data_IF_100434401281
#
_entry.id   IF_100434401281
#
_cell.length_a   1.000
_cell.length_b   1.000
_cell.length_c   1.000
_cell.angle_alpha   90.00
_cell.angle_beta   90.00
_cell.angle_gamma   90.00
#
_symmetry.space_group_name_H-M   'P 1'
#
loop_
_entity.id
_entity.type
_entity.pdbx_description
1 polymer ?
#
# COMPACT_ATOMS: atom_id res chain seq x y z
N UNK A 1 3.70 15.84 -0.71
CA UNK A 1 4.97 15.41 0.09
C UNK A 1 6.13 15.95 -1.46
N UNK A 2 7.00 16.51 -1.21
CA UNK A 2 8.15 16.88 -2.37
C UNK A 2 9.54 15.80 -1.62
N UNK A 3 9.93 14.89 -2.56
CA UNK A 3 11.32 14.60 -2.22
C UNK A 3 12.03 15.11 -1.02
N UNK A 4 11.97 16.32 -1.07
CA UNK A 4 12.94 17.59 -0.25
C UNK A 4 12.62 16.68 1.70
N UNK A 5 11.55 16.42 1.71
CA UNK A 5 10.65 16.05 3.00
C UNK A 5 11.08 15.11 3.81
N UNK A 6 12.03 14.38 2.72
CA UNK A 6 12.62 12.59 3.36
C UNK A 6 13.30 13.37 4.70
N UNK A 7 12.95 12.49 6.07
CA UNK A 7 14.00 12.57 6.94
C UNK A 7 15.25 11.82 6.78
N UNK A 8 16.68 12.73 7.08
CA UNK A 8 17.65 12.12 7.25
C UNK A 8 17.96 11.02 7.51
N UNK A 9 17.24 10.39 8.58
CA UNK A 9 17.60 8.89 8.76
C UNK A 9 16.57 8.05 7.98
N UNK A 10 16.17 8.09 6.91
CA UNK A 10 15.17 7.70 6.19
C UNK A 10 15.83 7.14 4.84
N UNK A 11 17.08 6.47 4.91
CA UNK A 11 18.07 6.44 3.72
C UNK A 11 18.28 4.86 3.35
N UNK A 12 19.15 4.44 2.55
CA UNK A 12 19.54 3.28 2.46
C UNK A 12 20.84 2.52 3.39
N UNK A 13 20.24 1.79 4.46
CA UNK A 13 21.13 1.69 5.64
C UNK A 13 22.58 0.98 5.10
N UNK A 14 22.86 0.55 4.29
CA UNK A 14 24.35 0.05 3.22
C UNK A 14 25.17 0.95 2.20
N UNK A 15 24.00 2.09 1.61
CA UNK A 15 25.12 2.64 0.80
C UNK A 15 24.71 4.23 1.64
N UNK A 16 24.03 4.58 2.15
CA UNK A 16 23.89 5.92 2.89
C UNK A 16 22.68 7.07 2.04
N UNK A 17 22.41 6.24 0.89
CA UNK A 17 22.15 7.02 -0.27
C UNK A 17 20.66 7.67 -0.13
N UNK A 18 19.90 8.12 0.05
CA UNK A 18 17.72 8.54 0.10
C UNK A 18 17.27 8.27 -1.20
N UNK A 19 16.68 7.96 -1.14
CA UNK A 19 15.23 7.20 -2.52
C UNK A 19 14.72 8.48 -3.11
N UNK A 20 15.22 7.72 -4.67
CA UNK A 20 15.02 9.19 -5.26
C UNK A 20 13.31 8.94 -6.56
N UNK A 21 12.77 7.90 -5.77
CA UNK A 21 11.78 7.18 -6.61
C UNK A 21 10.91 6.83 -5.94
N UNK A 22 9.35 6.21 -6.40
CA UNK A 22 8.81 5.43 -5.20
C UNK A 22 8.98 3.90 -5.26
N UNK A 23 9.48 3.53 -6.16
CA UNK A 23 10.10 1.93 -5.91
C UNK A 23 10.84 2.01 -5.14
N UNK A 24 12.44 2.60 -4.83
CA UNK A 24 13.22 3.31 -3.92
C UNK A 24 12.83 3.29 -2.58
N UNK A 25 11.80 4.19 -2.43
CA UNK A 25 11.49 4.46 -0.51
C UNK A 25 10.50 3.43 -0.40
N UNK A 26 9.88 2.24 -1.73
CA UNK A 26 8.77 1.11 -0.98
C UNK A 26 9.89 0.25 -0.76
N UNK A 27 10.85 -0.33 -1.16
CA UNK A 27 11.82 -1.16 -0.82
C UNK A 27 13.02 -0.76 0.08
N UNK A 28 12.72 0.37 1.08
CA UNK A 28 13.50 1.30 2.13
C UNK A 28 12.67 0.84 3.02
N UNK A 29 11.22 1.34 3.04
CA UNK A 29 10.31 1.17 3.96
C UNK A 29 10.10 -0.27 4.37
N UNK A 30 10.28 -1.36 3.28
CA UNK A 30 10.18 -2.75 3.44
C UNK A 30 11.36 -3.11 4.62
N UNK A 31 12.92 -2.63 4.63
CA UNK A 31 14.13 -3.00 4.96
C UNK A 31 13.69 -2.29 6.61
N UNK A 32 13.01 -1.12 6.55
CA UNK A 32 13.34 -0.42 8.29
C UNK A 32 11.85 -1.15 8.81
N UNK A 33 10.94 -1.89 8.39
CA UNK A 33 9.85 -2.77 8.56
C UNK A 33 10.45 -4.19 9.20
N UNK A 34 11.36 -4.42 8.43
CA UNK A 34 11.81 -5.74 9.05
C UNK A 34 13.11 -5.78 9.72
N UNK A 35 13.80 -4.53 10.01
CA UNK A 35 14.67 -4.42 11.03
C UNK A 35 13.52 -3.62 12.58
N UNK A 36 11.96 -3.83 12.18
CA UNK A 36 11.58 -3.41 13.30
C UNK A 36 11.55 -1.82 13.61
N UNK A 37 11.67 -1.07 12.85
CA UNK A 37 12.02 0.36 13.38
C UNK A 37 10.93 1.29 12.76
N UNK A 38 9.45 0.82 12.29
CA UNK A 38 8.56 1.31 11.83
C UNK A 38 7.68 1.15 13.14
N UNK A 39 7.25 2.24 13.89
CA UNK A 39 6.05 2.09 15.12
C UNK A 39 4.52 1.96 14.71
N UNK A 40 3.94 0.84 14.01
CA UNK A 40 2.75 0.64 12.80
C UNK A 40 1.48 1.11 14.11
N UNK A 41 1.56 1.64 15.61
CA UNK A 41 0.86 1.39 16.34
C UNK A 41 0.57 2.88 16.82
N UNK A 42 1.41 3.56 15.53
CA UNK A 42 1.60 5.25 15.82
C UNK A 42 1.27 6.01 14.47
N UNK A 43 0.65 5.02 13.31
CA UNK A 43 0.34 5.26 12.00
C UNK A 43 -0.89 5.37 12.01
N UNK A 44 -1.79 6.19 11.60
CA UNK A 44 -3.01 6.19 11.57
C UNK A 44 -3.41 5.61 9.95
N UNK A 45 -4.91 4.78 10.31
CA UNK A 45 -5.28 4.36 8.82
C UNK A 45 -6.53 5.46 8.63
N UNK A 46 -6.84 5.64 7.63
CA UNK A 46 -7.80 7.14 7.14
C UNK A 46 -8.46 6.03 6.30
N UNK A 47 -10.11 6.36 6.32
CA UNK A 47 -11.11 5.66 5.47
C UNK A 47 -10.91 6.78 4.05
N UNK A 48 -10.94 5.94 2.56
CA UNK A 48 -11.72 6.42 1.67
C UNK A 48 -12.47 7.87 1.22
N UNK A 49 -13.10 7.59 2.36
CA UNK A 49 -14.20 8.61 2.74
C UNK A 49 -13.47 10.27 3.55
N UNK A 50 -12.55 9.92 3.69
CA UNK A 50 -11.56 11.17 4.33
C UNK A 50 -11.74 10.78 5.91
N UNK A 51 -12.75 10.12 6.14
CA UNK A 51 -13.03 10.07 8.10
C UNK A 51 -11.37 9.80 8.32
N UNK A 52 -11.74 9.68 9.68
CA UNK A 52 -10.59 8.75 10.17
C UNK A 52 -11.32 7.45 10.87
N UNK A 53 -10.71 6.15 10.61
CA UNK A 53 -10.53 4.94 10.74
C UNK A 53 -10.87 4.67 12.24
N UNK A 54 -10.36 5.73 13.24
CA UNK A 54 -10.01 5.37 14.25
C UNK A 54 -9.29 3.98 14.57
N UNK A 55 -8.83 3.57 13.58
CA UNK A 55 -7.58 2.42 13.39
C UNK A 55 -6.24 3.16 13.18
N UNK A 56 -5.27 2.23 13.54
CA UNK A 56 -3.63 2.42 13.45
C UNK A 56 -3.40 1.12 12.69
N UNK A 57 -2.32 1.31 11.65
CA UNK A 57 -1.71 0.50 10.57
C UNK A 57 -1.26 -0.72 11.35
N UNK A 58 -0.94 -0.98 12.48
CA UNK A 58 -0.72 -2.09 13.26
C UNK A 58 -1.75 -3.08 13.36
N UNK A 59 -3.09 -2.72 13.21
CA UNK A 59 -3.98 -3.49 13.24
C UNK A 59 -4.34 -4.29 11.76
N UNK A 60 -3.28 -4.11 10.40
CA UNK A 60 -3.00 -4.81 9.21
C UNK A 60 -2.12 -5.10 9.20
N UNK A 61 -0.33 -4.44 9.57
CA UNK A 61 0.66 -4.51 9.62
C UNK A 61 1.53 -4.65 11.12
N UNK A 62 1.22 -6.05 11.40
CA UNK A 62 1.52 -6.38 12.75
C UNK A 62 3.14 -7.12 12.33
N UNK A 63 3.99 -6.54 13.38
CA UNK A 63 5.24 -6.39 13.43
C UNK A 63 5.74 -8.07 13.45
N UNK A 64 5.43 -8.89 12.84
CA UNK A 64 5.33 -10.27 13.03
C UNK A 64 5.37 -10.78 11.68
N UNK A 65 4.71 -9.73 10.75
CA UNK A 65 4.49 -10.43 9.22
C UNK A 65 6.12 -10.12 8.27
N UNK A 66 6.12 -10.47 6.82
CA UNK A 66 7.22 -10.25 6.08
C UNK A 66 6.55 -8.97 4.97
N UNK A 67 6.83 -7.70 5.01
CA UNK A 67 6.86 -7.05 4.17
C UNK A 67 7.67 -6.82 3.24
N UNK A 68 7.24 -6.93 1.86
CA UNK A 68 8.09 -7.40 0.32
C UNK A 68 7.59 -6.02 -0.37
N UNK A 69 8.58 -5.71 -1.52
CA UNK A 69 8.51 -5.04 -2.38
C UNK A 69 8.43 -5.29 -3.74
N UNK A 70 7.90 -4.94 -4.71
CA UNK A 70 7.64 -5.73 -5.93
C UNK A 70 7.50 -6.76 -6.64
N UNK A 71 6.23 -7.43 -5.34
CA UNK A 71 5.90 -8.57 -5.35
C UNK A 71 5.41 -8.79 -6.72
N UNK A 72 5.35 -9.78 -7.24
CA UNK A 72 4.95 -10.25 -8.20
C UNK A 72 3.25 -10.87 -7.99
N UNK A 73 2.23 -10.56 -8.99
CA UNK A 73 0.83 -10.71 -8.24
C UNK A 73 0.23 -12.14 -9.32
N UNK A 74 0.62 -13.19 -8.26
CA UNK A 74 0.22 -14.55 -9.46
C UNK A 74 -0.83 -14.74 -9.63
N UNK A 75 -1.68 -15.26 -10.93
CA UNK A 75 -2.90 -15.62 -10.61
C UNK A 75 -2.86 -17.05 -10.94
N UNK A 76 -3.32 -17.98 -10.32
CA UNK A 76 -3.90 -19.46 -10.81
C UNK A 76 -4.13 -19.88 -12.00
N UNK A 77 -3.25 -20.58 -12.50
CA UNK A 77 -3.94 -21.34 -14.24
C UNK A 77 -5.05 -21.48 -14.57
N UNK A 78 -6.27 -22.17 -13.45
CA UNK A 78 -7.50 -22.37 -13.46
C UNK A 78 -8.33 -21.90 -13.40
N UNK A 79 -8.42 -20.54 -13.15
CA UNK A 79 -8.61 -19.12 -14.10
C UNK A 79 -8.39 -18.85 -15.27
N UNK A 80 -8.85 -19.10 -16.47
CA UNK A 80 -8.26 -17.93 -17.46
C UNK A 80 -8.20 -17.14 -17.80
N UNK A 81 -8.07 -16.12 -16.74
CA UNK A 81 -7.70 -14.82 -16.67
C UNK A 81 -5.70 -14.53 -17.34
N UNK A 82 -6.44 -14.51 -18.26
CA UNK A 82 -4.80 -14.23 -19.01
C UNK A 82 -3.80 -13.26 -17.95
N UNK A 83 -2.45 -14.13 -17.65
CA UNK A 83 -1.71 -12.83 -17.00
C UNK A 83 -1.60 -11.80 -17.53
N UNK A 84 -1.77 -11.45 -18.80
CA UNK A 84 -1.71 -10.36 -19.35
C UNK A 84 -2.74 -9.17 -18.40
N UNK A 85 -3.85 -9.45 -17.65
CA UNK A 85 -4.54 -8.27 -16.43
C UNK A 85 -3.72 -8.29 -15.39
N UNK A 86 -2.80 -9.14 -15.13
CA UNK A 86 -2.12 -9.12 -13.85
C UNK A 86 -0.57 -9.79 -13.71
N UNK A 87 0.10 -10.13 -14.36
CA UNK A 87 1.68 -10.28 -14.90
C UNK A 87 2.34 -9.55 -14.95
N UNK A 88 1.88 -7.98 -15.80
CA UNK A 88 2.71 -6.75 -15.32
C UNK A 88 2.62 -6.02 -14.48
N UNK A 89 1.65 -5.90 -13.65
CA UNK A 89 1.42 -5.44 -12.34
C UNK A 89 1.92 -5.87 -11.10
N UNK A 90 3.72 -5.11 -10.34
CA UNK A 90 3.87 -5.67 -9.21
C UNK A 90 3.13 -4.73 -8.31
N UNK A 91 2.65 -5.19 -7.40
CA UNK A 91 2.23 -4.30 -6.35
C UNK A 91 3.68 -3.49 -5.73
N UNK A 92 3.58 -2.19 -5.46
CA UNK A 92 5.09 -1.41 -4.77
C UNK A 92 5.11 -2.18 -3.01
N UNK A 93 3.96 -2.95 -2.93
CA UNK A 93 4.73 -3.11 -1.23
C UNK A 93 3.34 -4.71 -1.17
N UNK A 94 4.23 -5.44 -0.75
CA UNK A 94 2.84 -6.67 -0.18
C UNK A 94 3.35 -6.73 1.54
N UNK A 95 2.38 -6.73 2.36
CA UNK A 95 2.22 -7.45 3.24
C UNK A 95 1.94 -8.84 3.78
N UNK A 96 2.42 -9.72 3.90
CA UNK A 96 1.63 -10.98 4.74
C UNK A 96 1.93 -11.22 6.28
N UNK A 97 0.79 -11.17 6.70
CA UNK A 97 1.25 -11.72 8.39
C UNK A 97 1.50 -13.04 8.35
N UNK A 98 2.10 -13.70 9.44
CA UNK A 98 2.59 -14.69 9.43
C UNK A 98 2.18 -15.46 10.77
N UNK A 99 0.59 -14.47 11.48
CA UNK A 99 -0.07 -15.06 12.43
C UNK A 99 -1.44 -14.90 12.29
N UNK A 100 -2.15 -14.39 11.42
CA UNK A 100 -3.79 -14.26 11.51
C UNK A 100 -3.80 -14.36 9.73
N UNK A 101 -3.05 -14.67 8.74
CA UNK A 101 -3.18 -14.63 7.60
C UNK A 101 -3.37 -13.81 7.05
N UNK A 102 -3.41 -12.26 7.60
CA UNK A 102 -4.01 -11.17 6.55
C UNK A 102 -3.33 -10.97 5.58
N UNK A 103 -3.39 -10.24 4.48
CA UNK A 103 -2.37 -9.77 3.36
C UNK A 103 -2.74 -8.09 3.41
N UNK A 104 -1.91 -7.42 2.96
CA UNK A 104 -1.88 -5.97 2.84
C UNK A 104 -1.47 -5.78 1.09
N UNK A 105 -2.00 -5.53 0.31
CA UNK A 105 -1.48 -4.46 -0.80
C UNK A 105 -1.05 -3.04 -0.63
N UNK A 106 0.07 -2.27 -0.79
CA UNK A 106 0.04 -1.58 -0.78
C UNK A 106 0.58 -0.28 -1.64
N UNK A 107 0.17 0.15 -2.46
CA UNK A 107 0.75 1.10 -3.46
C UNK A 107 1.14 2.81 -2.47
N UNK A 108 2.26 2.85 -3.24
CA UNK A 108 2.48 4.14 -3.16
C UNK A 108 2.47 4.91 -4.09
N UNK A 109 2.49 6.33 -3.26
CA UNK A 109 1.89 7.59 -4.86
C UNK A 109 2.66 8.46 -4.46
N UNK A 110 3.39 9.09 -4.65
CA UNK A 110 4.42 10.54 -4.33
C UNK A 110 4.57 11.40 -5.67
N UNK A 111 3.33 11.96 -5.59
CA UNK A 111 2.94 12.94 -6.85
C UNK A 111 3.09 11.95 -8.46
N UNK A 112 3.30 11.27 -8.69
CA UNK A 112 2.98 10.19 -10.13
C UNK A 112 1.52 9.78 -10.06
N UNK A 113 0.89 9.63 -11.54
CA UNK A 113 -0.32 9.32 -11.63
C UNK A 113 -0.54 7.96 -11.84
N UNK A 114 -1.48 7.51 -11.50
CA UNK A 114 -2.02 5.97 -11.80
C UNK A 114 -1.57 5.63 -13.12
N UNK A 115 -0.36 4.80 -13.33
CA UNK A 115 -0.15 4.33 -14.49
C UNK A 115 -0.88 3.19 -15.33
N UNK A 116 -1.81 2.69 -15.20
CA UNK A 116 -2.72 1.71 -16.05
C UNK A 116 -3.78 2.00 -16.07
N UNK A 117 -4.43 2.23 -16.82
CA UNK A 117 -6.27 2.67 -16.73
C UNK A 117 -6.71 3.88 -16.20
N UNK A 118 -5.39 4.59 -15.62
CA UNK A 118 -6.46 5.87 -14.87
C UNK A 118 -7.07 5.69 -13.74
N UNK A 119 -8.16 6.11 -13.57
CA UNK A 119 -9.18 6.04 -12.71
C UNK A 119 -10.28 5.09 -12.89
N UNK A 120 -10.39 4.39 -14.08
CA UNK A 120 -11.00 3.40 -13.79
C UNK A 120 -11.23 2.64 -13.07
N UNK A 121 -12.61 2.04 -12.20
CA UNK A 121 -12.60 1.41 -11.02
C UNK A 121 -12.50 0.18 -11.40
N UNK A 122 -12.73 -0.65 -12.41
CA UNK A 122 -12.96 -1.99 -12.79
C UNK A 122 -11.24 -2.59 -13.54
N UNK A 123 -10.87 -1.72 -14.25
CA UNK A 123 -9.36 -1.89 -15.54
C UNK A 123 -8.22 -0.70 -14.71
N UNK A 124 -8.76 -0.02 -13.89
CA UNK A 124 -7.63 1.37 -13.66
C UNK A 124 -6.51 -0.06 -12.32
N UNK A 125 -5.44 0.66 -12.37
CA UNK A 125 -4.65 0.09 -11.25
C UNK A 125 -5.28 0.09 -10.11
N UNK A 126 -6.15 0.48 -9.38
CA UNK A 126 -6.95 0.14 -7.65
C UNK A 126 -7.41 -0.93 -8.00
N UNK A 127 -8.22 -0.56 -9.02
CA UNK A 127 -9.34 -1.78 -9.30
C UNK A 127 -8.83 -2.98 -9.62
N UNK A 128 -7.85 -3.26 -10.29
CA UNK A 128 -7.12 -4.16 -10.84
C UNK A 128 -6.69 -4.75 -9.10
N UNK A 129 -5.85 -4.33 -8.32
CA UNK A 129 -5.15 -4.57 -7.41
C UNK A 129 -6.20 -5.20 -6.12
N UNK A 130 -7.79 -4.06 -6.20
CA UNK A 130 -8.91 -5.12 -5.47
C UNK A 130 -9.47 -6.79 -6.00
N UNK A 131 -9.58 -6.38 -7.11
CA UNK A 131 -10.02 -7.61 -7.76
C UNK A 131 -9.04 -8.84 -7.78
N UNK A 132 -7.96 -8.76 -7.59
CA UNK A 132 -7.00 -9.40 -6.93
C UNK A 132 -6.96 -10.46 -5.46
N UNK A 133 -7.36 -9.20 -4.36
CA UNK A 133 -7.22 -9.40 -3.11
C UNK A 133 -8.73 -9.99 -3.17
N UNK A 134 -9.84 -9.64 -3.75
CA UNK A 134 -10.85 -10.36 -3.62
C UNK A 134 -10.86 -11.61 -3.90
N UNK A 135 -10.04 -12.47 -4.87
CA UNK A 135 -9.93 -13.63 -5.25
C UNK A 135 -8.50 -14.24 -4.31
N UNK A 136 -8.14 -13.61 -3.21
CA UNK A 136 -6.68 -14.28 -3.03
C UNK A 136 -7.00 -14.99 -1.46
N UNK A 137 -6.46 -16.38 -1.47
CA UNK A 137 -7.30 -17.57 -0.67
C UNK A 137 -6.85 -17.00 1.11
N UNK A 138 -6.25 -16.15 0.92
CA UNK A 138 -6.29 -15.33 2.82
C UNK A 138 -7.31 -14.59 3.36
N UNK A 139 -8.02 -14.96 4.36
CA UNK A 139 -9.29 -14.15 5.28
C UNK A 139 -9.59 -13.22 4.73
N UNK A 140 -8.11 -12.37 5.17
CA UNK A 140 -8.11 -11.10 5.91
C UNK A 140 -7.58 -10.48 5.30
N UNK A 141 -8.31 -9.47 4.05
CA UNK A 141 -7.41 -8.74 2.83
C UNK A 141 -7.72 -7.08 2.93
N UNK A 142 -6.69 -6.58 2.99
CA UNK A 142 -5.91 -4.91 3.03
C UNK A 142 -5.89 -4.59 1.62
N UNK A 143 -6.33 -3.40 1.23
CA UNK A 143 -5.47 -2.14 0.09
C UNK A 143 -5.16 -0.92 0.91
N UNK A 144 -4.01 -0.75 1.26
CA UNK A 144 -3.87 0.97 1.68
C UNK A 144 -2.70 1.38 0.38
N UNK A 145 -3.72 2.38 0.27
CA UNK A 145 -2.93 3.90 -0.52
C UNK A 145 -1.93 4.60 0.49
N UNK A 146 -0.69 4.20 0.20
CA UNK A 146 0.35 5.02 0.84
C UNK A 146 0.94 6.37 0.17
N UNK A 147 0.62 7.94 0.27
CA UNK A 147 0.96 8.66 -0.28
C UNK A 147 0.92 9.47 1.34
N UNK A 148 1.30 11.23 0.19
CA UNK A 148 1.37 11.98 1.55
C UNK A 148 -0.24 12.75 1.51
N UNK A 149 -0.47 13.55 3.12
CA UNK A 149 -1.68 14.02 3.37
C UNK A 149 -1.97 15.36 2.33
N UNK A 150 -1.37 16.02 1.77
CA UNK A 150 -1.24 16.86 0.62
C UNK A 150 -2.26 16.03 -0.73
N UNK A 151 -1.68 14.82 -1.11
CA UNK A 151 -2.15 14.34 -2.07
C UNK A 151 -3.76 13.38 -1.50
N UNK A 152 -3.86 13.06 -0.42
CA UNK A 152 -4.92 12.65 0.20
C UNK A 152 -6.29 13.81 0.41
N UNK A 153 -5.95 15.08 0.68
CA UNK A 153 -6.56 16.21 0.84
C UNK A 153 -7.33 16.52 -0.69
N UNK A 154 -6.02 16.83 -1.52
CA UNK A 154 -6.00 17.72 -2.93
C UNK A 154 -6.39 16.82 -4.31
N UNK A 155 -5.72 15.43 -4.03
CA UNK A 155 -5.22 14.60 -4.92
C UNK A 155 -6.04 13.93 -6.12
N UNK A 156 -7.62 13.69 -5.30
CA UNK A 156 -8.15 12.98 -5.72
C UNK A 156 -8.44 11.25 -5.67
N UNK A 157 -7.13 10.92 -4.70
CA UNK A 157 -7.10 9.30 -4.68
C UNK A 157 -7.99 9.35 -3.51
N UNK A 158 -8.28 9.57 -2.64
CA UNK A 158 -9.26 9.04 -1.80
C UNK A 158 -10.60 8.58 -2.54
N UNK A 159 -10.61 9.30 -3.52
CA UNK A 159 -12.19 9.10 -4.79
C UNK A 159 -11.97 7.84 -5.24
N UNK A 160 -10.80 8.01 -5.60
CA UNK A 160 -11.01 6.53 -6.73
C UNK A 160 -10.30 5.27 -6.31
N UNK A 161 -9.75 5.45 -4.55
CA UNK A 161 -10.12 4.43 -3.88
C UNK A 161 -11.88 3.82 -3.47
N UNK A 162 -12.39 5.05 -3.28
CA UNK A 162 -13.57 4.76 -2.87
C UNK A 162 -14.14 4.03 -3.93
N UNK A 163 -14.33 4.69 -5.09
CA UNK A 163 -15.51 4.13 -6.06
C UNK A 163 -14.82 2.66 -6.51
N UNK A 164 -13.63 2.41 -6.65
CA UNK A 164 -13.04 1.30 -6.88
C UNK A 164 -13.63 -0.07 -6.01
N UNK A 165 -13.98 0.75 -4.28
CA UNK A 165 -13.92 -0.53 -3.36
C UNK A 165 -15.54 -0.68 -3.31
N UNK A 166 -16.30 0.56 -3.76
CA UNK A 166 -18.07 0.71 -4.20
C UNK A 166 -18.19 0.06 -5.21
N UNK A 167 -17.12 -0.18 -6.48
CA UNK A 167 -17.53 -1.36 -7.56
C UNK A 167 -17.38 -3.02 -6.96
N UNK A 168 -19.19 -3.12 -7.44
CA UNK A 168 -19.50 -4.92 -6.94
C UNK A 168 -19.17 -5.23 -6.09
N UNK A 169 -19.42 -4.17 -4.97
CA UNK A 169 -19.50 -4.29 -3.25
C UNK A 169 -17.96 -5.12 -2.55
N UNK A 170 -16.91 -4.76 -3.41
CA UNK A 170 -15.66 -5.05 -3.27
C UNK A 170 -15.72 -4.84 -1.37
N UNK A 171 -16.10 -3.94 -1.09
CA UNK A 171 -15.70 -3.45 0.31
C UNK A 171 -15.90 -4.45 1.60
N UNK A 172 -17.07 -5.10 0.38
CA UNK A 172 -17.59 -6.28 2.01
C UNK A 172 -16.54 -7.44 1.92
N UNK A 173 -15.20 -7.81 1.03
CA UNK A 173 -14.14 -8.51 0.63
C UNK A 173 -13.06 -7.48 1.31
N UNK A 174 -12.54 -7.05 1.10
CA UNK A 174 -11.37 -5.81 1.35
C UNK A 174 -11.81 -4.41 1.98
N UNK A 175 -11.10 -4.32 3.27
CA UNK A 175 -11.00 -3.15 3.66
C UNK A 175 -9.93 -2.44 3.25
N UNK A 176 -10.60 -0.77 2.69
CA UNK A 176 -9.57 -0.48 2.06
C UNK A 176 -8.97 0.92 2.45
N UNK A 177 -7.87 1.17 2.89
CA UNK A 177 -7.56 2.96 3.45
C UNK A 177 -6.81 3.27 2.62
N UNK A 178 -6.33 4.70 4.05
CA UNK A 178 -5.27 5.46 2.65
C UNK A 178 -4.17 5.76 4.46
N UNK A 179 -2.61 5.89 3.83
CA UNK A 179 -1.91 5.88 4.95
C UNK A 179 -1.02 7.30 4.50
N UNK A 180 -0.46 8.31 5.54
CA UNK A 180 0.37 9.23 5.30
C UNK A 180 2.05 8.75 5.35
N UNK A 181 2.93 9.09 4.40
CA UNK A 181 4.24 8.83 4.84
C UNK A 181 4.62 10.14 5.38
N UNK A 182 3.86 11.42 5.99
CA UNK A 182 4.53 11.92 7.12
C UNK A 182 4.30 11.21 8.42
N UNK A 183 3.27 10.15 8.61
CA UNK A 183 2.89 9.35 9.81
C UNK A 183 4.03 8.57 9.78
N UNK A 184 4.31 7.84 8.92
CA UNK A 184 5.50 6.44 9.14
C UNK A 184 6.60 6.54 8.76
N UNK A 185 7.12 8.11 8.60
CA UNK A 185 8.43 8.85 9.07
C UNK A 185 8.79 9.35 10.27
N UNK A 186 7.30 9.79 10.59
CA UNK A 186 7.40 10.08 12.67
C UNK A 186 6.66 8.75 13.15
N UNK A 187 6.51 7.77 13.05
CA UNK A 187 6.56 6.61 13.38
C UNK A 187 8.12 5.68 13.32
N UNK A 188 8.79 6.06 12.61
CA UNK A 188 10.63 5.67 12.04
C UNK A 188 11.44 6.43 12.94
N UNK A 189 11.86 5.15 13.97
CA UNK A 189 13.12 5.46 14.46
C UNK A 189 13.91 5.38 14.16
N UNK A 190 15.73 5.94 14.15
CA UNK A 190 16.88 5.99 13.75
C UNK A 190 17.44 4.70 14.39
N UNK A 191 18.01 3.76 13.58
CA UNK A 191 18.03 2.30 13.86
C UNK A 191 19.71 2.35 14.18
#
# INVERSE_FOLDING_TARGET
>A
MNWNELPPYFCDPVTGVYPTNEDELSALLAVFHLKGLVAWDKVNLILPTKDNSGLNASSVLSGHGILVCQYPLFASKAQKLDMDRWGLMRADLVYISTVDGSIAIIENKIGSRFTSGGNDVEHGQVGRLLDYLCKASLPKRHFILLTSRELIENGGYSSVLNDSLQYKDRSCSVGGYLMCWEEVFKATSVG
#
